data_IF_505787706528
#
_entry.id   IF_505787706528
#
_cell.length_a   1.000
_cell.length_b   1.000
_cell.length_c   1.000
_cell.angle_alpha   90.00
_cell.angle_beta   90.00
_cell.angle_gamma   90.00
#
_symmetry.space_group_name_H-M   'P 1'
#
loop_
_entity.id
_entity.type
_entity.pdbx_description
1 polymer ?
#
# COMPACT_ATOMS: atom_id res chain seq x y z
N UNK A 1 12.79 -7.86 0.47
CA UNK A 1 11.54 -7.41 1.60
C UNK A 1 10.90 -8.71 1.94
N UNK A 2 10.26 -8.30 3.37
CA UNK A 2 9.92 -8.94 4.45
C UNK A 2 8.75 -9.93 3.39
N UNK A 3 8.17 -10.86 4.19
CA UNK A 3 7.45 -11.77 4.02
C UNK A 3 5.86 -11.73 5.18
N UNK A 4 5.99 -10.74 5.25
CA UNK A 4 5.36 -10.21 7.08
C UNK A 4 4.73 -8.47 6.21
N UNK A 5 3.75 -8.26 6.42
CA UNK A 5 3.19 -6.53 6.74
C UNK A 5 4.40 -5.53 7.32
N UNK A 6 4.23 -4.46 5.99
CA UNK A 6 5.11 -3.25 6.80
C UNK A 6 4.40 -2.37 7.95
N UNK A 7 4.84 -1.78 8.47
CA UNK A 7 4.31 -0.34 9.06
C UNK A 7 5.09 0.68 8.19
N UNK A 8 4.37 1.26 7.90
CA UNK A 8 4.68 2.76 7.48
C UNK A 8 4.01 3.81 8.21
N UNK A 9 5.07 4.97 8.66
CA UNK A 9 4.80 6.26 9.51
C UNK A 9 5.03 7.30 8.45
N UNK A 10 3.96 8.24 8.40
CA UNK A 10 4.17 9.50 8.16
C UNK A 10 4.32 10.77 8.12
N UNK A 11 5.74 11.37 8.45
CA UNK A 11 6.24 12.44 9.23
C UNK A 11 6.14 13.39 8.34
N UNK A 12 4.59 14.32 9.08
CA UNK A 12 4.48 15.42 8.09
C UNK A 12 4.42 17.08 8.85
N UNK A 13 5.22 16.65 10.08
CA UNK A 13 4.85 17.46 11.24
C UNK A 13 3.85 18.12 11.35
N UNK A 14 3.79 19.53 12.29
CA UNK A 14 2.27 20.14 12.54
C UNK A 14 2.12 21.02 11.30
N UNK A 15 2.01 20.42 10.53
CA UNK A 15 1.65 20.81 9.10
C UNK A 15 0.24 21.25 8.66
N UNK A 16 -0.41 20.51 9.45
CA UNK A 16 -1.84 21.14 9.77
C UNK A 16 -2.74 19.85 8.41
N UNK A 17 -1.74 19.28 7.88
CA UNK A 17 -1.88 18.64 6.43
C UNK A 17 -2.76 16.94 7.47
N UNK A 18 -3.82 16.36 6.76
CA UNK A 18 -4.23 14.99 6.72
C UNK A 18 -3.48 14.61 5.22
N UNK A 19 -3.34 12.89 6.26
CA UNK A 19 -2.76 11.84 5.24
C UNK A 19 -4.26 10.91 4.89
N UNK A 20 -4.37 10.74 3.68
CA UNK A 20 -5.38 10.13 3.11
C UNK A 20 -4.97 8.63 2.06
N UNK A 21 -5.49 7.68 2.83
CA UNK A 21 -4.92 6.16 2.42
C UNK A 21 -6.14 6.04 0.96
N UNK A 22 -5.94 6.27 -0.30
CA UNK A 22 -6.60 5.94 -1.58
C UNK A 22 -6.87 4.69 -1.67
N UNK A 23 -6.01 4.14 -0.77
CA UNK A 23 -6.11 2.23 -1.30
C UNK A 23 -4.77 2.27 -2.56
N UNK A 24 -5.26 0.76 -3.16
CA UNK A 24 -4.17 0.12 -3.97
C UNK A 24 -4.31 1.08 -5.66
N UNK A 25 -3.12 1.57 -6.27
CA UNK A 25 -2.58 2.16 -7.23
C UNK A 25 -3.62 1.56 -7.91
N UNK A 26 -4.53 2.49 -9.40
CA UNK A 26 -5.15 1.78 -9.78
C UNK A 26 -5.38 1.05 -11.08
N UNK A 27 -4.32 1.46 -12.10
CA UNK A 27 -3.61 0.90 -12.84
C UNK A 27 -2.04 -0.32 -12.71
N UNK A 28 -1.64 -0.26 -11.54
CA UNK A 28 -0.82 -0.91 -11.09
C UNK A 28 -1.54 -2.83 -11.02
N UNK A 29 -0.68 -3.66 -11.67
CA UNK A 29 -0.69 -5.09 -11.58
C UNK A 29 -0.18 -5.42 -10.41
N UNK A 30 -0.95 -5.25 -9.28
CA UNK A 30 -0.71 -6.31 -8.34
C UNK A 30 -0.35 -7.72 -8.56
N UNK A 31 0.21 -8.00 -7.92
CA UNK A 31 0.97 -9.88 -8.17
C UNK A 31 0.62 -10.38 -7.28
N UNK A 32 -0.24 -11.10 -6.29
CA UNK A 32 0.49 -11.82 -5.07
C UNK A 32 1.41 -13.19 -5.61
N UNK A 33 1.98 -13.71 -4.11
CA UNK A 33 2.35 -14.15 -4.16
C UNK A 33 1.43 -15.60 -3.77
N UNK A 34 2.23 -16.81 -4.49
CA UNK A 34 1.08 -18.66 -4.03
C UNK A 34 1.88 -19.37 -3.34
N UNK A 35 2.17 -18.16 -1.73
CA UNK A 35 2.53 -19.49 -0.98
C UNK A 35 1.60 -19.56 -0.19
N UNK A 36 1.49 -20.94 0.20
CA UNK A 36 0.63 -21.37 1.31
C UNK A 36 0.35 -20.92 2.51
N UNK A 37 1.08 -19.74 2.94
CA UNK A 37 1.63 -18.69 3.84
C UNK A 37 1.14 -17.51 3.89
N UNK A 38 0.98 -17.02 2.38
CA UNK A 38 0.08 -15.75 2.55
C UNK A 38 -1.04 -15.86 2.65
N UNK A 39 -1.38 -15.02 3.48
CA UNK A 39 -2.80 -15.11 4.41
C UNK A 39 -3.86 -14.72 3.63
N UNK A 40 -4.81 -16.08 3.07
CA UNK A 40 -5.69 -16.03 1.91
C UNK A 40 -5.46 -14.96 1.63
N UNK A 41 -5.24 -14.46 0.28
CA UNK A 41 -5.08 -13.37 -0.36
C UNK A 41 -6.05 -13.47 -1.88
N UNK A 42 -7.58 -13.16 -1.10
CA UNK A 42 -8.84 -13.78 -2.48
C UNK A 42 -8.29 -13.63 -3.52
N UNK A 43 -8.24 -14.34 -4.42
CA UNK A 43 -7.52 -13.86 -5.73
C UNK A 43 -8.71 -12.81 -6.59
N UNK A 44 -8.24 -11.45 -6.43
CA UNK A 44 -9.15 -10.54 -7.39
C UNK A 44 -9.17 -9.68 -6.32
N UNK A 45 -8.76 -9.50 -4.71
CA UNK A 45 -8.98 -8.64 -4.07
C UNK A 45 -7.69 -7.43 -4.08
N UNK A 46 -7.80 -6.41 -4.06
CA UNK A 46 -7.13 -5.04 -4.09
C UNK A 46 -6.27 -5.03 -2.91
N UNK A 47 -5.30 -4.80 -2.33
CA UNK A 47 -4.18 -5.15 -1.48
C UNK A 47 -5.21 -4.34 0.05
N UNK A 48 -5.62 -4.27 0.85
CA UNK A 48 -6.43 -2.92 1.47
C UNK A 48 -5.00 -2.65 2.83
N UNK A 49 -4.98 -1.50 2.80
CA UNK A 49 -3.71 -0.88 3.87
C UNK A 49 -5.01 -0.35 4.95
N UNK A 50 -4.41 -1.04 6.22
CA UNK A 50 -5.10 -0.65 7.60
C UNK A 50 -4.64 0.32 8.31
N UNK A 51 -5.43 1.57 8.48
CA UNK A 51 -4.88 2.32 9.39
C UNK A 51 -4.75 1.83 10.93
N UNK A 52 -3.65 2.09 11.73
CA UNK A 52 -3.34 1.85 13.21
C UNK A 52 -3.33 2.85 13.87
N UNK A 53 -3.06 4.03 13.34
CA UNK A 53 -3.18 5.04 14.33
C UNK A 53 -2.98 6.40 13.28
N UNK A 54 -3.13 7.80 13.92
CA UNK A 54 -3.16 8.68 12.45
C UNK A 54 -1.59 8.49 12.27
N UNK A 55 -0.80 8.86 10.68
CA UNK A 55 0.30 8.72 10.34
C UNK A 55 0.87 7.53 9.96
N UNK A 56 0.12 6.09 10.44
CA UNK A 56 0.76 5.05 10.63
C UNK A 56 -0.56 3.95 10.05
N UNK A 57 0.49 3.35 9.25
CA UNK A 57 -0.13 2.39 8.44
C UNK A 57 0.31 0.92 8.30
N UNK A 58 -0.39 -0.02 7.94
CA UNK A 58 0.24 -1.50 7.95
C UNK A 58 -0.45 -1.78 6.32
N UNK A 59 0.81 -2.27 5.76
CA UNK A 59 0.66 -2.57 4.32
C UNK A 59 0.92 -4.16 4.14
N UNK A 60 -0.03 -4.73 3.66
CA UNK A 60 0.40 -6.22 3.37
C UNK A 60 0.90 -6.66 2.37
N UNK A 61 2.06 -5.83 2.11
CA UNK A 61 3.41 -5.81 1.13
C UNK A 61 3.75 -7.78 1.08
N UNK A 62 3.59 -8.37 2.13
CA UNK A 62 4.13 -9.45 2.66
C UNK A 62 3.29 -10.83 1.88
N UNK A 63 2.12 -10.35 1.60
CA UNK A 63 1.39 -11.25 0.82
C UNK A 63 1.87 -11.46 -0.81
N UNK A 64 2.37 -9.66 -1.86
CA UNK A 64 2.77 -9.74 -2.96
C UNK A 64 4.06 -9.70 -3.50
N UNK A 65 4.17 -10.35 -4.77
CA UNK A 65 5.42 -10.35 -5.50
C UNK A 65 5.75 -8.26 -5.59
N UNK A 66 4.46 -7.91 -6.42
CA UNK A 66 4.63 -6.48 -6.79
C UNK A 66 3.11 -6.01 -6.16
N UNK A 67 3.42 -4.91 -5.51
CA UNK A 67 2.60 -4.25 -4.87
C UNK A 67 2.36 -2.84 -5.09
N UNK A 68 1.48 -1.73 -4.62
CA UNK A 68 1.16 -0.43 -5.32
C UNK A 68 0.38 -0.06 -4.14
N UNK A 69 0.75 1.12 -3.81
CA UNK A 69 -0.20 2.11 -2.44
C UNK A 69 -0.54 3.73 -2.44
N UNK A 70 -1.69 3.79 -2.59
CA UNK A 70 -1.63 5.64 -3.15
C UNK A 70 -1.98 6.32 -1.74
N UNK A 71 -1.25 7.09 -1.54
CA UNK A 71 -1.60 8.32 0.05
C UNK A 71 -1.62 9.58 -0.95
N UNK A 72 -2.18 10.51 -0.03
CA UNK A 72 -2.69 11.89 -0.98
C UNK A 72 -1.95 12.82 0.68
N UNK A 73 -1.48 13.89 0.33
CA UNK A 73 -1.16 14.63 1.97
C UNK A 73 -1.63 15.97 1.16
N UNK A 74 -2.88 16.44 2.44
CA UNK A 74 -3.19 17.65 1.65
C UNK A 74 -3.99 18.34 3.00
N UNK A 75 -4.89 19.03 3.06
CA UNK A 75 -5.39 20.15 4.27
C UNK A 75 -7.19 19.73 4.15
N UNK A 76 -7.45 18.16 3.69
CA UNK A 76 -8.21 17.93 3.75
C UNK A 76 -8.17 16.53 3.93
N UNK A 77 -9.33 15.51 4.51
CA UNK A 77 -9.61 14.68 4.49
C UNK A 77 -10.35 13.94 3.42
N UNK A 78 -10.70 14.46 2.94
CA UNK A 78 -11.51 13.95 1.10
C UNK A 78 -10.66 14.03 -0.15
N UNK A 79 -8.94 14.36 0.62
CA UNK A 79 -7.85 14.52 -0.99
C UNK A 79 -8.18 13.23 -2.12
N UNK A 80 -8.83 12.07 -1.13
CA UNK A 80 -9.06 11.08 -2.30
C UNK A 80 -10.15 11.03 -3.31
N UNK A 81 -10.76 12.04 -3.34
CA UNK A 81 -12.15 12.27 -3.88
C UNK A 81 -11.79 13.35 -4.73
N UNK A 82 -10.84 14.06 -4.43
CA UNK A 82 -10.59 15.16 -5.85
C UNK A 82 -10.28 14.72 -6.51
N UNK A 83 -10.34 15.58 -7.61
CA UNK A 83 -9.81 15.47 -8.53
C UNK A 83 -8.36 15.80 -8.93
N UNK A 84 -7.02 15.21 -10.52
CA UNK A 84 -6.42 15.02 -10.16
C UNK A 84 -5.65 16.54 -11.01
N UNK A 85 -6.34 17.28 -11.19
CA UNK A 85 -5.89 18.51 -11.61
C UNK A 85 -6.16 19.56 -10.36
N UNK A 86 -5.97 18.86 -9.06
CA UNK A 86 -5.95 19.86 -7.66
C UNK A 86 -4.54 19.28 -6.97
N UNK A 87 -3.92 18.29 -7.50
CA UNK A 87 -2.31 17.49 -7.51
C UNK A 87 -1.48 18.40 -7.77
N UNK A 88 -0.88 18.97 -6.37
CA UNK A 88 0.39 20.03 -6.29
C UNK A 88 -0.22 21.21 -6.07
N UNK A 89 -1.60 21.34 -5.51
CA UNK A 89 -1.71 22.51 -5.10
C UNK A 89 -2.83 22.20 -4.02
N UNK A 90 -4.01 21.09 -3.77
CA UNK A 90 -4.43 20.85 -2.67
C UNK A 90 -3.99 19.64 -1.59
N UNK A 91 -3.67 18.94 -2.60
CA UNK A 91 -2.65 17.87 -2.23
C UNK A 91 -1.53 17.21 -2.88
N UNK A 92 -0.22 16.88 -2.66
CA UNK A 92 0.61 16.03 -3.16
C UNK A 92 0.07 14.33 -2.63
N UNK A 93 0.48 13.45 -3.97
CA UNK A 93 0.28 12.32 -3.95
C UNK A 93 1.42 11.33 -3.55
N UNK A 94 1.11 10.02 -3.08
CA UNK A 94 2.67 9.28 -2.60
C UNK A 94 2.41 8.20 -3.09
N UNK A 95 3.11 7.25 -4.13
CA UNK A 95 2.51 6.15 -4.54
C UNK A 95 3.66 5.02 -3.73
N UNK A 96 3.24 4.45 -3.34
CA UNK A 96 4.39 3.38 -2.32
C UNK A 96 4.50 1.81 -3.63
N UNK A 97 5.34 1.83 -4.09
CA UNK A 97 5.65 0.14 -4.89
C UNK A 97 6.48 -0.45 -4.43
N UNK A 98 6.04 -1.68 -4.31
CA UNK A 98 6.84 -2.59 -3.41
C UNK A 98 7.17 -3.91 -4.57
N UNK A 99 8.72 -4.62 -4.73
CA UNK A 99 9.00 -5.27 -5.83
C UNK A 99 9.60 -6.41 -4.50
N UNK A 100 9.35 -7.64 -5.11
CA UNK A 100 10.00 -8.64 -4.24
C UNK A 100 9.76 -10.01 -4.87
N UNK A 101 10.47 -11.16 -4.65
CA UNK A 101 10.67 -11.66 -5.34
C UNK A 101 10.19 -13.46 -4.22
N UNK A 102 9.12 -13.57 -4.39
CA UNK A 102 8.04 -15.30 -3.63
C UNK A 102 9.20 -16.49 -3.92
N UNK A 103 9.38 -16.87 -2.41
CA UNK A 103 9.98 -18.03 -2.32
C UNK A 103 9.34 -19.04 -2.75
N UNK A 104 9.46 -19.62 -4.05
CA UNK A 104 8.59 -20.99 -4.77
C UNK A 104 9.25 -22.26 -3.43
N UNK A 105 8.76 -22.84 -2.84
CA UNK A 105 8.82 -24.39 -2.02
C UNK A 105 9.03 -25.31 -3.23
N UNK A 106 10.70 -25.06 -3.94
CA UNK A 106 11.75 -26.03 -4.71
C UNK A 106 10.96 -27.46 -3.63
N UNK A 107 9.75 -28.09 -3.57
CA UNK A 107 10.09 -29.59 -2.97
C UNK A 107 10.89 -30.08 -3.64
N UNK A 108 12.43 -30.16 -2.86
CA UNK A 108 13.35 -31.08 -2.88
C UNK A 108 13.43 -32.54 -2.13
N UNK A 109 12.40 -33.06 -2.63
CA UNK A 109 12.30 -34.89 -2.98
C UNK A 109 13.78 -35.43 -2.80
N UNK A 110 14.56 -35.62 -1.75
CA UNK A 110 16.00 -36.13 -1.92
C UNK A 110 15.44 -37.54 -1.16
#
# INVERSE_FOLDING_TARGET
MPTVPLEIKFDVGDSGNYIDNCGSLRDFDQKPCNDEHAIRADHGKQPMVQKIVEGIYELPVGNFMHSAYRFRIGYSTESCNMNESQRGRSFDEYNLIFYRRCQTTTNFNI
#
